data_IF_671741056173
#
_entry.id   IF_671741056173
#
_cell.length_a   1.000
_cell.length_b   1.000
_cell.length_c   1.000
_cell.angle_alpha   90.00
_cell.angle_beta   90.00
_cell.angle_gamma   90.00
#
_symmetry.space_group_name_H-M   'P 1'
#
loop_
_entity.id
_entity.type
_entity.pdbx_description
1 polymer ?
#
# COMPACT_ATOMS: atom_id res chain seq x y z
N UNK A 1 6.58 -1.34 -10.96
CA UNK A 1 7.17 -1.50 -9.14
C UNK A 1 6.01 -0.92 -7.91
N UNK A 2 6.11 -1.61 -7.20
CA UNK A 2 4.77 -1.50 -5.81
C UNK A 2 5.49 -0.50 -4.75
N UNK A 3 5.18 0.60 -4.25
CA UNK A 3 5.50 1.52 -3.39
C UNK A 3 4.31 1.41 -2.25
N UNK A 4 4.65 1.23 -0.80
CA UNK A 4 3.67 1.50 0.09
C UNK A 4 3.90 3.15 1.02
N UNK A 5 3.39 3.73 1.43
CA UNK A 5 3.59 5.01 2.33
C UNK A 5 1.68 5.25 3.23
N UNK A 6 2.38 6.48 4.60
CA UNK A 6 0.91 6.68 5.27
C UNK A 6 1.34 7.80 5.64
N UNK A 7 2.94 8.82 5.31
CA UNK A 7 2.80 10.08 5.30
C UNK A 7 3.00 11.07 4.23
N UNK A 8 3.02 12.36 4.07
CA UNK A 8 3.31 12.89 3.40
C UNK A 8 5.10 13.01 2.60
N UNK A 9 5.87 12.55 3.51
CA UNK A 9 7.17 11.72 3.41
C UNK A 9 7.22 11.11 2.16
N UNK A 10 6.17 10.42 1.99
CA UNK A 10 6.12 9.30 1.18
C UNK A 10 6.00 9.58 -0.49
N UNK A 11 5.37 10.72 -0.63
CA UNK A 11 5.05 11.33 -1.50
C UNK A 11 5.62 11.15 -3.08
N UNK A 12 7.46 11.30 -2.71
CA UNK A 12 7.98 11.41 -3.71
C UNK A 12 7.99 9.69 -4.07
N UNK A 13 8.06 8.94 -3.62
CA UNK A 13 8.22 7.49 -3.46
C UNK A 13 6.93 7.11 -4.22
N UNK A 14 5.95 7.37 -3.96
CA UNK A 14 4.69 6.77 -4.18
C UNK A 14 4.60 7.11 -5.82
N UNK A 15 4.89 8.65 -5.96
CA UNK A 15 4.90 9.32 -7.43
C UNK A 15 6.10 8.30 -8.04
N UNK A 16 6.65 8.37 -7.71
CA UNK A 16 7.86 7.41 -8.45
C UNK A 16 7.52 5.84 -9.01
N UNK A 17 6.40 5.14 -8.27
CA UNK A 17 5.83 3.79 -8.14
C UNK A 17 5.06 3.48 -9.75
N UNK A 18 5.03 2.82 -10.17
CA UNK A 18 3.69 2.15 -11.50
C UNK A 18 2.11 2.11 -10.19
N UNK A 19 2.97 1.10 -9.25
CA UNK A 19 1.31 0.86 -7.88
C UNK A 19 2.10 1.68 -7.02
N UNK A 20 1.09 2.64 -6.34
CA UNK A 20 1.55 3.57 -5.17
C UNK A 20 0.21 3.58 -4.39
N UNK A 21 0.34 2.88 -3.19
CA UNK A 21 -0.74 3.10 -2.25
C UNK A 21 -0.34 3.15 -0.56
N UNK A 22 -1.30 3.73 -0.28
CA UNK A 22 -1.54 4.62 0.99
C UNK A 22 -2.02 3.62 1.95
N UNK A 23 -1.43 3.27 3.13
CA UNK A 23 -1.67 2.10 4.20
C UNK A 23 -2.10 3.20 5.41
N UNK A 24 -3.05 3.45 6.03
CA UNK A 24 -3.74 3.95 7.09
C UNK A 24 -2.89 5.72 7.12
N UNK A 25 -3.26 6.26 5.45
CA UNK A 25 -2.23 7.10 5.37
C UNK A 25 -2.80 8.51 5.46
N UNK A 26 -2.50 9.52 5.81
CA UNK A 26 -3.13 11.07 5.72
C UNK A 26 -3.16 11.22 4.60
N UNK A 27 -4.25 12.31 4.51
CA UNK A 27 -5.04 13.02 3.20
C UNK A 27 -4.05 13.33 2.00
N UNK A 28 -3.24 14.05 2.63
CA UNK A 28 -2.05 14.18 1.62
C UNK A 28 -1.19 13.50 1.06
N UNK A 29 -1.29 12.14 1.00
CA UNK A 29 -0.61 10.69 0.74
C UNK A 29 -1.96 10.41 -0.16
N UNK A 30 -3.13 9.84 0.29
CA UNK A 30 -4.35 9.52 -0.14
C UNK A 30 -4.53 10.12 -2.27
N UNK A 31 -4.57 11.13 -2.14
CA UNK A 31 -4.69 11.65 -2.79
C UNK A 31 -3.66 11.70 -4.11
N UNK A 32 -2.69 11.46 -3.74
CA UNK A 32 -1.36 11.24 -4.58
C UNK A 32 -1.16 9.70 -4.81
N UNK A 33 -2.06 8.47 -4.63
CA UNK A 33 -1.81 7.57 -4.31
C UNK A 33 -2.85 6.46 -5.43
N UNK A 34 -2.87 5.70 -6.02
CA UNK A 34 -3.40 4.72 -7.12
C UNK A 34 -4.56 3.81 -5.85
N UNK A 35 -4.01 3.31 -4.64
CA UNK A 35 -4.89 3.33 -4.10
C UNK A 35 -5.03 3.09 -2.28
N UNK A 36 -6.25 2.85 -1.76
CA UNK A 36 -6.27 3.22 -0.21
C UNK A 36 -6.18 1.66 0.32
N UNK A 37 -6.02 1.69 1.51
CA UNK A 37 -5.96 0.23 2.72
C UNK A 37 -6.29 1.41 4.04
N UNK A 38 -7.07 1.15 4.25
CA UNK A 38 -8.08 2.46 5.29
C UNK A 38 -8.20 1.50 6.67
N UNK A 39 -8.37 0.34 6.16
CA UNK A 39 -8.80 -1.29 7.44
C UNK A 39 -7.91 -2.35 6.78
N UNK A 40 -7.82 -2.54 7.93
CA UNK A 40 -7.06 -4.51 8.31
C UNK A 40 -5.72 -3.72 8.32
N UNK A 41 -4.81 -4.88 7.94
CA UNK A 41 -3.32 -4.68 8.02
C UNK A 41 -2.46 -5.10 7.01
N UNK A 42 -1.05 -5.46 7.12
CA UNK A 42 -0.23 -5.09 5.85
C UNK A 42 -0.22 -6.48 5.11
N UNK A 43 -1.42 -7.16 5.64
CA UNK A 43 -1.71 -8.90 4.87
C UNK A 43 -1.81 -8.25 3.56
N UNK A 44 -3.14 -7.06 3.49
CA UNK A 44 -3.88 -6.76 2.23
C UNK A 44 -2.94 -6.67 1.35
N UNK A 45 -1.49 -6.09 1.50
CA UNK A 45 -0.75 -5.96 0.50
C UNK A 45 -0.19 -7.56 -0.39
N UNK A 46 -0.18 -8.26 0.66
CA UNK A 46 0.22 -9.89 -0.32
C UNK A 46 -1.06 -10.21 -0.89
N UNK A 47 -2.23 -10.07 -1.05
CA UNK A 47 -3.56 -10.44 -1.50
C UNK A 47 -3.33 -8.89 -3.15
N UNK A 48 -3.32 -8.26 -3.03
CA UNK A 48 -3.21 -7.40 -3.95
C UNK A 48 -1.77 -7.54 -4.73
N UNK A 49 -0.72 -8.25 -4.08
CA UNK A 49 0.14 -8.99 -5.80
C UNK A 49 -0.57 -10.35 -6.04
N UNK A 50 -1.45 -10.56 -5.35
CA UNK A 50 -2.20 -11.76 -5.97
C UNK A 50 -2.07 -13.36 -5.43
N UNK A 51 -1.40 -13.21 -4.17
CA UNK A 51 -0.83 -14.45 -3.36
C UNK A 51 -2.95 -14.49 -2.63
N UNK A 52 -2.52 -15.85 -2.34
CA UNK A 52 -4.04 -16.65 -1.69
C UNK A 52 -3.27 -16.38 -0.60
N UNK A 53 -4.54 -16.44 0.36
CA UNK A 53 -4.25 -17.12 1.90
C UNK A 53 -3.79 -18.03 2.26
N UNK A 54 -4.29 -19.23 1.23
CA UNK A 54 -3.50 -20.52 1.44
C UNK A 54 -1.83 -20.60 0.99
N UNK A 55 -1.07 -19.44 0.77
CA UNK A 55 0.06 -19.38 0.22
C UNK A 55 1.13 -18.74 1.20
N UNK A 56 0.30 -17.98 2.25
CA UNK A 56 0.78 -17.46 3.43
C UNK A 56 1.82 -18.13 4.35
N UNK A 57 3.64 -17.98 4.77
CA UNK A 57 3.38 -18.62 5.59
C UNK A 57 2.95 -17.79 7.01
N UNK A 58 2.43 -18.66 8.56
CA UNK A 58 2.08 -18.40 9.18
C UNK A 58 3.07 -18.62 10.40
N UNK A 59 3.75 -17.65 11.05
CA UNK A 59 4.67 -17.92 12.35
C UNK A 59 3.69 -18.46 13.37
#
# INVERSE_FOLDING_TARGET
MLAVGDGANDIKMIKAAGLGIAFHASDSLREQTNACIDHGDLTALLYIQGFRKSEFVLS
#
